data_IF_052803714582
#
_entry.id   IF_052803714582
#
_cell.length_a   1.000
_cell.length_b   1.000
_cell.length_c   1.000
_cell.angle_alpha   90.00
_cell.angle_beta   90.00
_cell.angle_gamma   90.00
#
_symmetry.space_group_name_H-M   'P 1'
#
loop_
_entity.id
_entity.type
_entity.pdbx_description
1 polymer ?
#
# COMPACT_ATOMS: atom_id res chain seq x y z
N UNK A 1 -10.95 -7.33 12.89
CA UNK A 1 -10.14 -5.80 13.14
C UNK A 1 -10.97 -4.45 13.78
N UNK A 2 -11.78 -4.56 12.84
CA UNK A 2 -12.28 -3.03 12.91
C UNK A 2 -13.56 -2.82 13.01
N UNK A 3 -14.18 -4.23 14.38
CA UNK A 3 -15.28 -4.19 14.80
C UNK A 3 -15.26 -3.31 16.07
N UNK A 4 -14.14 -3.28 16.79
CA UNK A 4 -14.33 -2.53 18.02
C UNK A 4 -14.58 -0.63 17.66
N UNK A 5 -14.47 -0.60 16.33
CA UNK A 5 -14.44 0.77 16.24
C UNK A 5 -15.54 1.60 15.34
N UNK A 6 -16.37 0.90 15.49
CA UNK A 6 -17.76 0.83 14.93
C UNK A 6 -18.42 2.49 14.85
N UNK A 7 -18.07 3.06 16.03
CA UNK A 7 -18.92 4.04 16.58
C UNK A 7 -17.63 5.44 15.59
N UNK A 8 -16.74 5.53 15.53
CA UNK A 8 -15.66 6.14 14.77
C UNK A 8 -16.34 6.31 12.82
N UNK A 9 -16.21 4.75 12.50
CA UNK A 9 -16.74 4.41 10.87
C UNK A 9 -17.80 5.32 10.79
N UNK A 10 -18.84 5.14 11.67
CA UNK A 10 -20.23 5.35 11.76
C UNK A 10 -20.47 6.85 11.55
N UNK A 11 -19.11 7.38 12.18
CA UNK A 11 -18.82 8.96 12.12
C UNK A 11 -18.30 9.86 10.79
N UNK A 12 -17.36 8.51 10.62
CA UNK A 12 -16.46 8.61 9.20
C UNK A 12 -17.48 8.95 7.87
N UNK A 13 -18.24 7.59 8.10
CA UNK A 13 -19.30 7.59 7.19
C UNK A 13 -20.06 8.83 7.03
N UNK A 14 -20.47 9.34 8.48
CA UNK A 14 -21.75 10.51 7.75
C UNK A 14 -20.74 11.59 7.58
N UNK A 15 -19.32 12.20 8.08
CA UNK A 15 -18.65 13.49 7.32
C UNK A 15 -18.15 12.92 6.22
N UNK A 16 -18.05 11.57 5.26
CA UNK A 16 -18.13 11.39 4.34
C UNK A 16 -19.19 11.77 3.38
N UNK A 17 -20.33 11.39 3.94
CA UNK A 17 -22.02 11.89 3.01
C UNK A 17 -22.14 13.19 2.91
N UNK A 18 -21.52 13.83 4.09
CA UNK A 18 -21.87 15.67 4.38
C UNK A 18 -21.02 15.80 3.36
N UNK A 19 -19.78 15.35 3.37
CA UNK A 19 -18.34 16.45 2.59
C UNK A 19 -19.19 15.95 1.07
N UNK A 20 -19.03 14.74 0.49
CA UNK A 20 -19.61 14.87 -0.68
C UNK A 20 -20.96 15.26 -1.45
N UNK A 21 -22.24 15.34 -0.29
CA UNK A 21 -23.20 16.04 -0.56
C UNK A 21 -22.87 18.09 -1.17
N UNK A 22 -22.22 18.17 0.20
CA UNK A 22 -22.11 19.49 0.07
C UNK A 22 -21.31 19.92 -1.10
N UNK A 23 -20.33 18.94 -1.68
CA UNK A 23 -19.61 19.26 -3.25
C UNK A 23 -21.06 19.33 -3.99
N UNK A 24 -21.05 18.26 -4.14
CA UNK A 24 -22.75 18.04 -5.05
C UNK A 24 -23.44 19.20 -5.15
N UNK A 25 -23.97 20.12 -4.05
CA UNK A 25 -24.72 20.95 -3.40
C UNK A 25 -24.05 22.53 -3.79
N UNK A 26 -22.48 22.36 -4.49
CA UNK A 26 -21.90 23.50 -4.52
C UNK A 26 -22.31 23.81 -6.84
N UNK A 27 -22.59 22.62 -7.14
CA UNK A 27 -22.64 22.70 -9.00
C UNK A 27 -23.92 23.44 -9.14
N UNK A 28 -25.00 22.68 -8.39
CA UNK A 28 -26.71 23.59 -7.77
C UNK A 28 -26.40 24.80 -7.75
N UNK A 29 -25.81 25.29 -6.27
CA UNK A 29 -25.08 26.70 -6.09
C UNK A 29 -24.65 27.57 -7.46
N UNK A 30 -23.77 27.01 -7.88
CA UNK A 30 -23.52 27.64 -8.96
C UNK A 30 -24.48 27.53 -10.07
N UNK A 31 -25.49 27.40 -10.54
CA UNK A 31 -26.30 27.45 -11.27
C UNK A 31 -27.16 28.64 -10.70
N UNK A 32 -27.83 28.52 -9.65
CA UNK A 32 -28.19 29.23 -9.33
C UNK A 32 -27.79 30.73 -8.89
N UNK A 33 -26.65 31.00 -8.36
CA UNK A 33 -25.56 32.32 -8.55
C UNK A 33 -26.02 32.94 -10.38
N UNK A 34 -25.74 31.77 -11.02
CA UNK A 34 -25.45 32.39 -12.65
C UNK A 34 -27.09 32.56 -12.90
N UNK A 35 -28.01 31.92 -13.03
CA UNK A 35 -29.57 32.18 -13.24
C UNK A 35 -30.18 33.24 -12.90
N UNK A 36 -29.92 33.29 -11.63
CA UNK A 36 -30.90 34.04 -10.49
C UNK A 36 -29.76 35.48 -9.95
N UNK A 37 -28.74 35.26 -9.66
CA UNK A 37 -27.86 36.48 -9.45
C UNK A 37 -27.64 37.41 -10.41
N UNK A 38 -26.80 36.69 -11.47
CA UNK A 38 -26.02 37.86 -12.70
C UNK A 38 -27.16 38.08 -13.68
N UNK A 39 -27.92 36.76 -14.22
CA UNK A 39 -28.82 36.76 -15.26
C UNK A 39 -30.20 38.07 -15.10
N UNK A 40 -30.69 37.45 -13.79
CA UNK A 40 -31.77 38.76 -13.32
C UNK A 40 -31.18 39.71 -12.70
N UNK A 41 -30.15 40.19 -12.74
CA UNK A 41 -29.00 41.43 -11.88
C UNK A 41 -30.00 41.63 -10.61
N UNK A 42 -30.40 40.77 -10.31
CA UNK A 42 -30.55 41.12 -8.79
C UNK A 42 -29.59 41.19 -7.77
N UNK A 43 -29.36 42.09 -6.92
CA UNK A 43 -27.71 42.03 -6.36
C UNK A 43 -28.44 41.70 -4.67
N UNK A 44 -29.46 41.56 -3.88
CA UNK A 44 -30.03 41.17 -3.11
C UNK A 44 -29.90 39.37 -3.36
N UNK A 45 -30.54 38.73 -4.44
CA UNK A 45 -30.12 37.44 -4.89
C UNK A 45 -28.90 37.00 -4.70
N UNK A 46 -28.37 37.94 -5.57
CA UNK A 46 -27.08 37.17 -5.34
C UNK A 46 -26.39 37.13 -4.17
N UNK A 47 -26.31 38.37 -3.64
CA UNK A 47 -25.85 38.14 -2.09
C UNK A 47 -26.25 36.90 -1.07
N UNK A 48 -27.60 36.68 -0.83
CA UNK A 48 -27.88 35.51 -0.30
C UNK A 48 -27.46 34.18 -1.04
N UNK A 49 -27.82 34.17 -2.38
CA UNK A 49 -26.88 32.20 -2.58
C UNK A 49 -25.72 32.56 -2.73
N UNK A 50 -24.68 33.83 -2.53
CA UNK A 50 -22.84 33.72 -1.93
C UNK A 50 -23.23 33.48 -0.62
N UNK A 51 -24.20 33.60 0.36
CA UNK A 51 -24.26 33.50 1.61
C UNK A 51 -24.05 31.50 1.91
N UNK A 52 -25.56 31.99 1.26
CA UNK A 52 -25.63 29.93 1.27
C UNK A 52 -24.74 28.92 0.40
N UNK A 53 -24.14 29.38 -0.55
CA UNK A 53 -22.49 28.85 -0.89
C UNK A 53 -21.31 29.12 0.15
N UNK A 54 -21.41 29.70 0.96
CA UNK A 54 -20.66 29.86 1.86
C UNK A 54 -20.80 29.26 3.20
N UNK A 55 -22.17 29.06 3.58
CA UNK A 55 -22.52 28.05 4.07
C UNK A 55 -21.88 26.85 4.26
N UNK A 56 -22.34 26.47 3.13
CA UNK A 56 -22.25 24.61 2.16
C UNK A 56 -20.79 24.27 2.43
N UNK A 57 -20.13 25.49 1.96
CA UNK A 57 -18.28 25.26 1.75
C UNK A 57 -18.00 25.16 3.40
N UNK A 58 -18.82 26.08 4.36
CA UNK A 58 -18.22 25.70 6.17
C UNK A 58 -18.20 24.60 6.11
N UNK A 59 -19.71 23.93 6.14
CA UNK A 59 -20.13 22.52 6.40
C UNK A 59 -19.36 21.64 5.48
N UNK A 60 -18.90 21.87 4.28
CA UNK A 60 -17.72 20.78 3.87
C UNK A 60 -16.24 20.92 4.36
N UNK A 61 -15.88 22.10 4.29
CA UNK A 61 -14.85 22.11 5.30
C UNK A 61 -14.60 21.33 6.83
N UNK A 62 -15.51 21.55 7.56
CA UNK A 62 -15.90 20.49 8.79
C UNK A 62 -16.02 19.01 8.77
N UNK A 63 -16.69 18.88 7.70
CA UNK A 63 -17.37 17.42 7.36
C UNK A 63 -16.03 16.87 7.06
N UNK A 64 -15.16 17.37 6.36
CA UNK A 64 -13.91 16.94 5.41
C UNK A 64 -13.19 16.73 6.90
N UNK A 65 -12.83 18.01 7.49
CA UNK A 65 -12.26 17.70 8.70
C UNK A 65 -12.23 16.68 9.56
N UNK A 66 -13.28 16.33 9.55
CA UNK A 66 -14.08 15.46 10.64
C UNK A 66 -13.53 13.91 10.33
N UNK A 67 -13.99 13.98 9.04
CA UNK A 67 -13.65 12.88 8.42
C UNK A 67 -12.29 12.68 8.07
N UNK A 68 -11.57 13.08 7.94
CA UNK A 68 -9.81 13.13 7.82
C UNK A 68 -9.24 12.36 8.66
N UNK A 69 -9.96 13.17 10.17
CA UNK A 69 -9.55 12.65 12.11
C UNK A 69 -9.86 11.87 11.87
N UNK A 70 -10.81 11.28 11.68
CA UNK A 70 -11.67 10.08 12.03
C UNK A 70 -11.38 8.16 11.01
N UNK A 71 -10.73 8.56 9.93
CA UNK A 71 -10.52 7.79 9.01
C UNK A 71 -8.85 7.75 9.07
N UNK A 72 -8.14 8.62 9.86
CA UNK A 72 -6.48 8.85 9.77
C UNK A 72 -6.68 8.17 11.03
N UNK A 73 -7.42 8.60 12.16
CA UNK A 73 -7.05 7.65 13.50
C UNK A 73 -7.33 6.03 13.40
N UNK A 74 -8.25 5.70 12.71
CA UNK A 74 -8.70 4.23 12.27
C UNK A 74 -7.38 3.96 11.96
N UNK A 75 -6.69 4.68 10.38
CA UNK A 75 -5.42 3.70 9.87
C UNK A 75 -4.23 3.19 10.73
N UNK A 76 -4.13 4.70 11.58
CA UNK A 76 -2.97 4.47 13.28
C UNK A 76 -3.37 3.68 14.01
N UNK A 77 -4.69 3.28 14.22
CA UNK A 77 -4.71 2.55 15.48
C UNK A 77 -4.48 1.00 14.76
N UNK A 78 -5.10 0.83 13.41
CA UNK A 78 -5.52 -0.17 13.20
C UNK A 78 -3.66 -1.03 13.21
N UNK A 79 -2.98 -0.03 12.08
CA UNK A 79 -1.49 -0.17 12.21
C UNK A 79 -0.70 -0.93 13.49
N UNK A 80 -0.69 0.03 14.49
CA UNK A 80 -0.32 -0.39 16.01
C UNK A 80 -1.36 -1.51 16.57
N UNK A 81 -2.26 -1.69 16.30
CA UNK A 81 -2.72 -3.02 16.57
C UNK A 81 -2.29 -4.74 15.69
N UNK A 82 -1.81 -4.21 14.59
CA UNK A 82 -1.29 -5.32 13.49
C UNK A 82 0.13 -5.13 13.86
N UNK A 83 1.17 -4.51 14.33
CA UNK A 83 2.56 -4.41 14.81
C UNK A 83 2.50 -4.90 15.87
N UNK A 84 1.63 -4.75 17.06
CA UNK A 84 1.75 -5.49 17.85
C UNK A 84 1.20 -7.19 17.80
N UNK A 85 0.71 -7.67 17.54
CA UNK A 85 -0.17 -8.81 17.49
C UNK A 85 0.75 -9.75 16.63
N UNK A 86 1.57 -8.97 15.53
CA UNK A 86 2.61 -9.28 14.73
C UNK A 86 3.61 -10.20 15.38
N UNK A 87 4.40 -8.45 16.31
CA UNK A 87 5.26 -9.14 17.27
C UNK A 87 5.01 -9.64 18.13
N UNK A 88 4.02 -9.49 18.96
CA UNK A 88 3.30 -10.39 20.03
C UNK A 88 3.90 -12.64 19.73
N UNK A 89 3.33 -12.39 18.67
CA UNK A 89 3.15 -13.79 17.38
C UNK A 89 4.77 -14.53 17.02
N UNK A 90 5.54 -13.32 16.90
CA UNK A 90 6.97 -13.58 16.50
C UNK A 90 7.75 -14.08 18.00
N UNK A 91 7.27 -13.50 18.83
CA UNK A 91 7.80 -13.95 20.06
C UNK A 91 7.83 -15.11 20.47
N UNK A 92 6.16 -16.35 19.72
CA UNK A 92 6.30 -17.42 20.20
C UNK A 92 7.04 -18.45 19.26
N UNK A 93 7.77 -17.88 17.87
CA UNK A 93 8.20 -18.79 17.25
C UNK A 93 10.12 -19.13 17.84
N UNK A 94 10.42 -20.32 17.50
CA UNK A 94 11.26 -20.58 17.77
C UNK A 94 12.51 -19.89 17.71
N UNK A 95 13.91 -20.11 17.81
CA UNK A 95 15.02 -19.21 17.30
C UNK A 95 15.42 -19.55 16.26
N UNK A 96 15.17 -20.78 16.01
CA UNK A 96 15.22 -21.62 14.33
C UNK A 96 14.75 -21.14 13.13
N UNK A 97 13.36 -20.29 13.55
CA UNK A 97 12.84 -19.57 12.37
C UNK A 97 13.32 -18.14 11.90
N UNK A 98 14.12 -17.53 13.04
CA UNK A 98 15.22 -16.25 12.81
C UNK A 98 16.37 -16.70 12.18
N UNK A 99 16.64 -18.30 12.19
CA UNK A 99 18.38 -18.51 11.81
C UNK A 99 18.21 -19.37 11.04
N UNK A 100 17.47 -19.81 10.30
CA UNK A 100 17.08 -20.76 9.11
C UNK A 100 16.37 -19.96 7.49
N UNK A 101 16.52 -18.24 7.89
CA UNK A 101 16.90 -17.41 6.77
C UNK A 101 18.11 -17.71 6.22
N UNK A 102 19.21 -18.44 5.76
CA UNK A 102 19.96 -18.20 5.32
C UNK A 102 20.80 -16.99 5.24
N UNK A 103 21.38 -16.65 6.54
CA UNK A 103 22.28 -15.77 6.36
C UNK A 103 21.66 -14.15 6.74
N UNK A 104 21.79 -14.12 8.48
CA UNK A 104 21.40 -12.90 9.10
C UNK A 104 20.55 -11.36 8.58
N UNK A 105 20.10 -11.84 7.69
CA UNK A 105 19.05 -11.20 7.05
C UNK A 105 17.99 -11.12 7.39
N UNK A 106 17.64 -12.24 7.65
CA UNK A 106 15.98 -12.62 8.73
C UNK A 106 15.31 -11.35 9.80
N UNK A 107 16.22 -10.94 10.64
CA UNK A 107 15.74 -10.16 11.54
C UNK A 107 15.54 -9.03 11.05
N UNK A 108 16.25 -8.61 10.04
CA UNK A 108 16.32 -7.39 9.54
C UNK A 108 15.24 -7.26 8.26
N UNK A 109 14.69 -8.49 7.81
CA UNK A 109 13.74 -8.73 6.78
C UNK A 109 12.89 -8.36 7.43
N UNK A 110 12.46 -8.83 8.51
CA UNK A 110 11.50 -9.30 9.51
C UNK A 110 10.65 -8.12 10.25
N UNK A 111 12.14 -7.17 10.46
CA UNK A 111 12.01 -5.69 11.09
C UNK A 111 11.23 -4.88 9.59
N UNK A 112 11.74 -5.11 8.89
CA UNK A 112 11.35 -4.25 7.30
C UNK A 112 9.75 -4.78 7.42
N UNK A 113 9.80 -5.82 7.29
CA UNK A 113 7.85 -5.90 7.05
C UNK A 113 6.89 -5.38 8.13
N UNK A 114 7.95 -5.76 9.23
CA UNK A 114 6.78 -4.94 10.71
C UNK A 114 6.73 -3.98 10.10
N UNK A 115 7.18 -2.72 9.38
CA UNK A 115 7.61 -1.65 9.21
C UNK A 115 6.90 -0.98 8.27
N UNK A 116 7.83 -1.56 7.34
CA UNK A 116 6.99 -1.27 5.97
C UNK A 116 5.69 -1.70 5.09
N UNK A 117 5.51 -3.12 5.39
CA UNK A 117 4.18 -3.47 5.23
C UNK A 117 2.63 -3.14 6.23
N UNK A 118 3.06 -2.64 7.56
CA UNK A 118 2.28 -2.60 8.17
C UNK A 118 1.73 -0.76 7.93
N UNK A 119 2.66 -0.12 7.46
CA UNK A 119 2.34 1.51 6.77
C UNK A 119 2.15 1.66 5.47
N UNK A 120 1.95 0.42 4.29
CA UNK A 120 1.13 0.54 3.47
C UNK A 120 -0.43 0.15 4.01
N UNK A 121 -0.57 -1.01 4.43
CA UNK A 121 -1.70 -1.03 5.05
C UNK A 121 -2.38 0.01 6.00
N UNK A 122 -1.96 0.76 6.90
CA UNK A 122 -2.40 2.28 7.51
C UNK A 122 -2.75 3.23 6.58
N UNK A 123 -1.79 3.65 5.52
CA UNK A 123 -2.11 4.03 4.54
C UNK A 123 -3.17 3.59 3.54
N UNK A 124 -3.74 2.47 3.38
CA UNK A 124 -5.26 1.94 2.47
C UNK A 124 -5.87 2.51 3.49
N UNK A 125 -5.78 2.02 4.76
CA UNK A 125 -6.85 2.31 5.51
C UNK A 125 -7.15 3.49 6.13
N UNK A 126 -6.39 4.54 6.05
CA UNK A 126 -6.28 5.85 6.62
C UNK A 126 -6.64 6.80 5.68
N UNK A 127 -6.21 6.54 4.74
CA UNK A 127 -6.65 7.22 3.37
C UNK A 127 -7.58 7.01 2.42
N UNK A 128 -7.30 5.73 1.83
CA UNK A 128 -7.21 5.30 0.39
C UNK A 128 -8.51 4.66 0.21
N UNK A 129 -9.18 4.27 1.61
CA UNK A 129 -10.56 3.49 1.35
C UNK A 129 -11.35 4.39 1.24
N UNK A 130 -11.22 5.53 2.30
CA UNK A 130 -11.74 6.36 2.46
C UNK A 130 -12.14 7.70 1.00
N UNK A 131 -11.14 7.83 0.37
CA UNK A 131 -10.87 8.48 -0.71
C UNK A 131 -11.52 7.83 -1.50
N UNK A 132 -11.82 6.50 -2.07
CA UNK A 132 -12.51 5.62 -2.96
C UNK A 132 -13.73 6.10 -2.21
N UNK A 133 -14.72 5.58 -1.30
CA UNK A 133 -15.92 5.71 -1.29
C UNK A 133 -16.29 7.17 -1.25
N UNK A 134 -15.38 7.96 -0.92
CA UNK A 134 -15.59 9.39 -1.46
C UNK A 134 -16.02 9.59 -2.55
N UNK A 135 -15.17 9.60 -3.80
CA UNK A 135 -15.02 9.21 -4.94
C UNK A 135 -16.27 8.82 -5.64
N UNK A 136 -16.53 7.42 -4.99
CA UNK A 136 -17.93 6.39 -5.53
C UNK A 136 -18.76 7.36 -5.67
N UNK A 137 -19.51 8.20 -4.34
CA UNK A 137 -20.43 8.57 -4.25
C UNK A 137 -20.62 10.39 -4.88
N UNK A 138 -19.40 10.79 -5.05
CA UNK A 138 -19.49 11.97 -5.84
C UNK A 138 -19.34 11.22 -7.73
N UNK A 139 -19.01 10.56 -8.01
CA UNK A 139 -19.18 9.78 -9.34
C UNK A 139 -20.70 9.75 -9.51
N UNK A 140 -21.12 8.55 -8.40
CA UNK A 140 -22.75 8.43 -9.04
C UNK A 140 -23.44 9.52 -8.41
N UNK A 141 -23.29 10.08 -7.77
CA UNK A 141 -24.22 11.39 -7.33
C UNK A 141 -24.11 12.88 -8.56
N UNK A 142 -22.82 12.79 -9.38
CA UNK A 142 -22.51 14.21 -10.48
C UNK A 142 -23.37 13.16 -11.34
N UNK A 143 -22.99 12.17 -12.22
CA UNK A 143 -23.49 11.03 -13.14
C UNK A 143 -25.38 10.90 -12.95
N UNK A 144 -26.29 11.25 -11.57
CA UNK A 144 -27.21 11.11 -11.22
C UNK A 144 -27.85 12.47 -11.41
N UNK A 145 -27.50 13.75 -11.34
CA UNK A 145 -27.53 15.26 -11.37
C UNK A 145 -26.95 14.96 -12.99
N UNK A 146 -26.26 14.97 -13.41
CA UNK A 146 -25.90 15.61 -15.29
C UNK A 146 -27.27 14.57 -15.88
N UNK A 147 -28.08 13.43 -14.97
CA UNK A 147 -28.76 12.88 -16.14
C UNK A 147 -30.57 13.81 -15.89
N UNK A 148 -30.72 14.44 -14.58
CA UNK A 148 -31.52 14.91 -14.06
C UNK A 148 -31.23 16.39 -14.69
N UNK A 149 -30.44 17.21 -14.98
CA UNK A 149 -30.07 18.52 -15.12
C UNK A 149 -30.45 18.24 -17.03
N UNK A 150 -29.69 17.47 -18.05
CA UNK A 150 -30.00 16.83 -19.50
C UNK A 150 -29.41 15.67 -19.38
N UNK A 151 -30.10 14.53 -19.90
CA UNK A 151 -30.08 13.31 -20.23
C UNK A 151 -29.19 13.06 -21.83
N UNK A 152 -29.61 14.10 -22.77
CA UNK A 152 -29.27 13.84 -23.51
C UNK A 152 -27.61 14.23 -24.05
N UNK A 153 -26.83 15.19 -23.16
CA UNK A 153 -25.88 15.53 -23.01
C UNK A 153 -24.88 14.39 -22.22
N UNK A 154 -25.92 14.09 -20.82
CA UNK A 154 -25.64 13.01 -19.91
C UNK A 154 -24.92 11.80 -21.02
N UNK A 155 -25.95 11.14 -22.09
CA UNK A 155 -25.58 10.80 -22.64
C UNK A 155 -24.41 10.35 -23.50
N UNK A 156 -24.14 11.47 -23.89
CA UNK A 156 -23.24 11.88 -25.28
C UNK A 156 -22.06 11.79 -23.87
N UNK A 157 -21.98 12.45 -23.06
CA UNK A 157 -20.33 12.28 -21.89
C UNK A 157 -20.34 10.78 -21.43
N UNK A 158 -21.50 10.08 -20.83
CA UNK A 158 -21.30 9.02 -20.99
C UNK A 158 -20.51 8.09 -21.66
N UNK A 159 -20.67 7.98 -22.95
CA UNK A 159 -20.46 6.87 -23.93
C UNK A 159 -19.26 7.61 -24.09
N UNK A 160 -19.58 9.29 -24.54
CA UNK A 160 -17.38 9.83 -24.76
C UNK A 160 -16.68 9.39 -23.77
N UNK A 161 -16.73 9.01 -22.49
CA UNK A 161 -15.50 8.61 -21.44
C UNK A 161 -15.36 7.68 -22.10
N UNK A 162 -15.67 6.71 -21.94
CA UNK A 162 -14.82 4.95 -22.67
C UNK A 162 -14.98 5.45 -23.88
N UNK A 163 -14.85 6.27 -24.58
CA UNK A 163 -14.29 6.49 -25.91
C UNK A 163 -12.87 7.11 -25.74
N UNK A 164 -12.66 8.12 -25.12
CA UNK A 164 -11.75 8.76 -24.65
C UNK A 164 -10.71 7.63 -24.02
N UNK A 165 -11.22 6.86 -22.69
CA UNK A 165 -10.34 6.18 -22.08
C UNK A 165 -9.87 5.19 -22.36
N UNK A 166 -10.28 4.10 -23.78
CA UNK A 166 -9.87 3.21 -24.66
C UNK A 166 -8.35 3.60 -25.01
N UNK A 167 -7.80 4.21 -25.62
CA UNK A 167 -7.63 4.76 -26.47
C UNK A 167 -6.20 4.75 -24.91
N UNK A 168 -6.21 5.67 -23.91
CA UNK A 168 -5.36 5.95 -23.14
C UNK A 168 -5.04 5.19 -22.12
N UNK A 169 -6.25 3.73 -21.95
CA UNK A 169 -5.78 2.97 -21.41
C UNK A 169 -4.93 1.81 -22.24
N UNK A 170 -5.19 1.73 -23.81
CA UNK A 170 -4.62 0.99 -24.43
C UNK A 170 -2.62 0.89 -24.37
N UNK A 171 -2.73 1.83 -24.53
CA UNK A 171 -1.06 3.03 -24.80
C UNK A 171 -0.48 3.07 -23.75
N UNK A 172 -1.36 3.24 -22.51
CA UNK A 172 -0.54 2.92 -21.47
C UNK A 172 -0.14 1.73 -20.54
N UNK A 173 -0.93 0.17 -21.63
CA UNK A 173 -0.37 -0.90 -21.23
C UNK A 173 1.02 -1.31 -22.06
N UNK A 174 1.09 -0.27 -23.21
CA UNK A 174 2.39 -0.24 -23.86
C UNK A 174 3.50 0.76 -22.62
N UNK A 175 3.50 1.65 -22.02
CA UNK A 175 4.02 2.56 -21.59
C UNK A 175 4.27 1.72 -20.10
N UNK A 176 3.68 0.87 -19.29
CA UNK A 176 3.72 0.12 -18.22
C UNK A 176 4.76 -1.59 -18.74
N UNK A 177 4.47 -1.89 -19.85
CA UNK A 177 5.69 -2.74 -20.27
C UNK A 177 7.35 -2.21 -20.57
N UNK A 178 7.31 -0.76 -20.89
CA UNK A 178 8.57 -0.05 -20.77
C UNK A 178 8.82 0.34 -19.48
N UNK A 179 7.91 0.83 -18.45
CA UNK A 179 8.51 0.85 -17.63
C UNK A 179 9.18 -0.39 -16.36
N UNK A 180 8.47 -1.62 -16.69
CA UNK A 180 9.18 -2.70 -16.10
C UNK A 180 10.37 -2.99 -16.66
N UNK A 181 10.84 -3.03 -18.28
CA UNK A 181 12.02 -2.93 -18.69
C UNK A 181 13.41 -2.04 -18.55
N UNK A 182 12.80 -0.75 -17.62
CA UNK A 182 13.62 0.21 -17.30
C UNK A 182 13.89 -0.12 -16.00
N UNK A 183 12.70 -0.90 -15.18
CA UNK A 183 13.04 -1.17 -13.24
C UNK A 183 14.30 -2.62 -13.82
N UNK A 184 14.19 -3.49 -14.14
CA UNK A 184 14.79 -4.67 -14.71
C UNK A 184 16.27 -4.31 -15.01
N UNK A 185 16.52 -3.27 -16.13
CA UNK A 185 17.59 -2.86 -16.19
C UNK A 185 18.20 -1.89 -15.00
N UNK A 186 17.68 -1.02 -14.19
CA UNK A 186 17.89 -0.58 -13.03
C UNK A 186 18.40 -1.40 -11.92
N UNK A 187 18.01 -2.47 -11.99
CA UNK A 187 18.11 -3.71 -10.76
C UNK A 187 19.27 -4.63 -11.21
N UNK A 188 19.69 -4.65 -12.51
CA UNK A 188 20.56 -5.19 -13.29
C UNK A 188 21.99 -4.32 -12.51
N UNK A 189 22.00 -2.97 -13.12
CA UNK A 189 22.93 -2.34 -12.72
C UNK A 189 23.22 -2.26 -11.10
N UNK A 190 22.26 -2.67 -10.37
CA UNK A 190 22.44 -2.74 -8.82
C UNK A 190 23.20 -3.62 -8.32
N UNK A 191 22.70 -5.20 -8.94
CA UNK A 191 23.38 -6.28 -8.74
C UNK A 191 24.80 -6.31 -9.64
N UNK A 192 25.50 -5.79 -10.18
CA UNK A 192 25.99 -5.63 -10.63
C UNK A 192 27.16 -4.78 -9.88
N UNK A 193 26.59 -3.53 -9.61
CA UNK A 193 27.28 -3.06 -8.06
C UNK A 193 27.94 -3.55 -6.67
N UNK A 194 26.95 -4.69 -6.73
CA UNK A 194 26.73 -5.35 -5.75
C UNK A 194 27.50 -6.46 -5.58
N UNK A 195 27.72 -6.76 -6.84
CA UNK A 195 28.60 -8.57 -7.04
C UNK A 195 29.91 -7.42 -7.37
N UNK A 196 30.32 -6.43 -7.64
CA UNK A 196 31.40 -5.62 -7.64
C UNK A 196 32.46 -5.30 -6.81
N UNK A 197 31.50 -4.83 -5.38
CA UNK A 197 31.69 -4.11 -4.61
C UNK A 197 31.91 -5.40 -3.53
N UNK A 198 31.40 -6.25 -3.20
CA UNK A 198 31.63 -7.48 -2.97
C UNK A 198 32.69 -8.07 -2.84
N UNK A 199 33.21 -8.27 -4.47
CA UNK A 199 34.40 -8.97 -4.47
C UNK A 199 35.38 -7.71 -4.79
N UNK A 200 35.38 -6.67 -4.29
CA UNK A 200 36.34 -5.18 -4.45
C UNK A 200 38.33 -6.25 -4.35
N UNK A 201 38.10 -6.72 -3.05
CA UNK A 201 39.34 -6.91 -3.14
C UNK A 201 40.35 -8.05 -4.38
N UNK A 202 39.43 -8.89 -4.80
CA UNK A 202 39.43 -9.45 -5.57
C UNK A 202 39.94 -8.78 -7.33
N UNK A 203 39.09 -7.69 -7.11
CA UNK A 203 38.89 -6.88 -8.02
C UNK A 203 40.15 -6.30 -8.64
N UNK A 204 40.58 -5.44 -7.40
CA UNK A 204 41.80 -5.05 -7.37
C UNK A 204 42.92 -5.70 -7.02
N UNK A 205 42.87 -6.93 -6.98
CA UNK A 205 44.13 -7.58 -6.81
C UNK A 205 44.19 -8.17 -7.99
N UNK A 206 43.43 -7.78 -8.87
CA UNK A 206 43.69 -8.31 -10.45
C UNK A 206 43.70 -6.93 -11.45
N UNK A 207 44.07 -5.48 -10.80
CA UNK A 207 44.04 -4.60 -11.48
C UNK A 207 43.01 -4.41 -12.53
N UNK A 208 41.79 -4.82 -12.13
CA UNK A 208 40.63 -4.98 -13.36
C UNK A 208 39.90 -3.57 -13.41
N UNK A 209 39.58 -2.55 -12.36
CA UNK A 209 39.11 -1.48 -12.56
C UNK A 209 39.14 -0.49 -13.60
N UNK A 210 39.90 -0.61 -14.51
CA UNK A 210 39.41 -0.18 -16.12
C UNK A 210 37.96 -1.09 -16.76
N UNK A 211 38.10 -1.76 -16.44
CA UNK A 211 37.30 -2.66 -17.03
C UNK A 211 35.77 -3.17 -16.82
N UNK A 212 35.70 -3.20 -15.69
CA UNK A 212 34.47 -2.91 -14.80
C UNK A 212 33.95 -1.66 -15.15
N UNK A 213 34.49 -0.48 -14.88
CA UNK A 213 34.54 0.78 -14.81
C UNK A 213 33.26 0.89 -16.44
N UNK A 214 34.32 0.49 -17.40
CA UNK A 214 34.17 0.38 -18.78
C UNK A 214 32.63 0.05 -18.60
N UNK A 215 31.96 -1.40 -18.27
CA UNK A 215 31.36 -2.40 -18.11
C UNK A 215 29.86 -2.09 -17.53
N UNK A 216 30.39 -1.35 -16.52
CA UNK A 216 29.53 -0.10 -15.73
C UNK A 216 28.98 0.68 -16.22
N UNK A 217 29.60 1.76 -16.71
CA UNK A 217 29.63 3.09 -17.55
C UNK A 217 28.39 2.51 -18.80
N UNK A 218 28.56 1.05 -19.31
CA UNK A 218 27.84 0.89 -20.74
C UNK A 218 26.59 0.51 -20.32
N UNK A 219 26.52 -0.20 -19.05
CA UNK A 219 24.91 -0.81 -18.50
C UNK A 219 23.91 0.20 -18.14
N UNK A 220 24.66 1.59 -18.09
CA UNK A 220 24.41 2.91 -17.33
C UNK A 220 23.51 3.41 -18.47
N UNK A 221 24.53 2.98 -20.04
CA UNK A 221 23.76 3.81 -20.99
C UNK A 221 22.89 3.26 -21.41
N UNK A 222 22.58 1.85 -21.14
CA UNK A 222 21.69 1.08 -21.58
C UNK A 222 20.34 1.14 -20.69
N UNK A 223 21.14 1.39 -19.35
CA UNK A 223 19.61 1.76 -18.46
C UNK A 223 19.14 3.22 -18.60
N UNK A 224 19.40 4.25 -19.09
CA UNK A 224 19.50 5.35 -19.38
C UNK A 224 18.11 5.84 -20.67
N UNK A 225 19.41 4.73 -21.57
CA UNK A 225 18.58 4.60 -23.20
C UNK A 225 17.13 4.68 -22.71
N UNK A 226 16.64 3.11 -22.00
CA UNK A 226 15.86 2.81 -21.69
C UNK A 226 14.59 3.96 -20.94
N UNK A 227 15.26 3.80 -20.21
CA UNK A 227 14.34 5.42 -18.58
C UNK A 227 13.94 6.68 -19.85
N UNK A 228 15.11 6.64 -20.87
CA UNK A 228 14.34 8.27 -21.99
C UNK A 228 13.11 7.37 -22.91
N UNK A 229 13.32 6.44 -23.08
CA UNK A 229 12.25 5.78 -24.53
C UNK A 229 11.13 5.39 -23.60
N UNK A 230 10.64 4.98 -22.05
CA UNK A 230 10.23 5.32 -21.28
C UNK A 230 8.90 7.15 -20.80
N UNK A 231 10.16 7.49 -20.48
CA UNK A 231 9.91 9.29 -20.77
C UNK A 231 9.19 10.17 -22.16
N UNK A 232 9.89 9.15 -23.09
CA UNK A 232 9.24 9.55 -24.34
C UNK A 232 7.70 9.16 -24.78
N UNK A 233 7.43 8.05 -24.70
CA UNK A 233 6.12 7.19 -25.04
C UNK A 233 5.61 8.22 -23.18
N UNK A 234 5.60 8.46 -22.49
CA UNK A 234 4.89 8.42 -21.17
C UNK A 234 4.69 10.18 -21.72
N UNK A 235 5.24 11.04 -22.47
CA UNK A 235 5.08 12.10 -22.63
C UNK A 235 4.14 12.68 -23.49
N UNK A 236 3.97 11.33 -24.92
CA UNK A 236 3.21 11.52 -25.87
C UNK A 236 1.81 10.92 -25.13
N UNK A 237 1.85 9.99 -24.00
CA UNK A 237 0.61 9.36 -23.28
C UNK A 237 0.03 10.53 -23.30
N UNK A 238 0.59 11.42 -22.31
CA UNK A 238 0.18 12.58 -21.19
C UNK A 238 -0.42 13.56 -22.54
N UNK A 239 0.49 14.09 -23.64
CA UNK A 239 -0.18 15.14 -24.44
C UNK A 239 -1.18 14.72 -25.22
N UNK A 240 -1.28 13.63 -25.70
CA UNK A 240 -2.53 12.87 -26.41
C UNK A 240 -3.91 12.64 -25.28
N UNK A 241 -3.41 12.48 -23.99
CA UNK A 241 -4.30 12.44 -23.20
C UNK A 241 -5.33 13.96 -22.65
N UNK A 242 -4.35 14.62 -22.91
CA UNK A 242 -4.66 16.19 -22.85
C UNK A 242 -5.49 16.57 -23.84
N UNK A 243 -4.65 16.46 -25.11
CA UNK A 243 -5.50 16.83 -26.25
C UNK A 243 -7.15 16.29 -26.33
N UNK A 244 -7.45 14.99 -26.01
CA UNK A 244 -8.43 14.26 -25.69
C UNK A 244 -9.25 14.78 -24.96
N UNK A 245 -8.95 14.96 -23.94
CA UNK A 245 -10.01 15.85 -22.66
C UNK A 245 -10.58 16.95 -23.06
N UNK A 246 -9.13 18.10 -23.41
CA UNK A 246 -9.84 19.30 -24.18
C UNK A 246 -10.92 19.34 -24.74
N UNK A 247 -10.34 18.84 -26.54
CA UNK A 247 -11.05 18.44 -27.54
C UNK A 247 -12.73 17.80 -26.99
N UNK A 248 -12.65 17.29 -25.84
CA UNK A 248 -13.97 16.71 -24.99
C UNK A 248 -15.07 17.66 -24.60
N UNK A 249 -13.98 18.28 -23.93
CA UNK A 249 -14.58 19.72 -23.27
C UNK A 249 -14.94 20.71 -24.02
N UNK A 250 -14.18 20.53 -25.18
CA UNK A 250 -14.39 21.51 -26.03
C UNK A 250 -15.78 21.54 -26.77
N UNK A 251 -16.07 20.11 -27.59
CA UNK A 251 -17.16 19.72 -27.85
C UNK A 251 -18.89 19.67 -26.95
N UNK A 252 -18.15 19.40 -25.71
CA UNK A 252 -19.15 19.73 -24.80
C UNK A 252 -20.28 21.36 -24.44
N UNK A 253 -18.93 22.14 -24.48
CA UNK A 253 -19.12 23.60 -24.72
C UNK A 253 -20.12 23.86 -25.60
N UNK A 254 -19.38 23.14 -27.07
CA UNK A 254 -20.14 23.60 -28.06
C UNK A 254 -21.49 23.11 -28.18
N UNK A 255 -21.85 21.99 -27.95
CA UNK A 255 -23.06 21.30 -27.71
C UNK A 255 -23.86 21.81 -26.92
N UNK A 256 -23.46 22.21 -25.42
CA UNK A 256 -24.48 22.64 -24.40
C UNK A 256 -24.19 24.49 -24.66
N UNK A 257 -23.14 25.14 -25.16
CA UNK A 257 -23.62 26.26 -25.63
C UNK A 257 -24.98 26.86 -26.75
N UNK A 258 -24.90 25.39 -27.74
CA UNK A 258 -26.02 25.70 -28.90
C UNK A 258 -27.37 25.49 -28.24
N UNK A 259 -27.58 24.73 -26.94
CA UNK A 259 -28.85 24.55 -26.39
C UNK A 259 -29.15 25.45 -25.94
N UNK A 260 -28.03 26.10 -24.48
CA UNK A 260 -28.09 27.54 -24.30
C UNK A 260 -28.97 28.41 -24.90
N UNK A 261 -28.41 28.89 -26.66
CA UNK A 261 -28.83 29.48 -27.73
C UNK A 261 -30.11 29.40 -27.76
N UNK A 262 -30.65 27.91 -27.94
CA UNK A 262 -31.80 27.29 -28.48
C UNK A 262 -32.83 27.62 -27.28
N UNK A 263 -32.37 28.24 -26.08
CA UNK A 263 -33.27 28.18 -24.97
C UNK A 263 -33.73 26.91 -24.33
N UNK A 264 -33.10 25.89 -24.89
CA UNK A 264 -33.46 24.70 -24.05
C UNK A 264 -32.46 24.23 -23.15
N UNK A 265 -31.76 24.95 -22.53
CA UNK A 265 -31.06 25.34 -21.38
C UNK A 265 -30.51 26.18 -20.90
N UNK A 266 -30.60 26.52 -19.14
CA UNK A 266 -29.95 28.10 -18.89
C UNK A 266 -28.67 27.70 -18.56
N UNK A 267 -27.88 28.52 -18.84
CA UNK A 267 -26.44 28.81 -18.69
C UNK A 267 -25.87 28.60 -17.23
N UNK A 268 -26.25 28.79 -16.51
CA UNK A 268 -26.43 27.87 -15.02
C UNK A 268 -26.25 26.71 -14.76
N UNK A 269 -27.89 26.15 -16.15
CA UNK A 269 -27.31 24.84 -16.45
C UNK A 269 -26.09 24.15 -16.64
N UNK A 270 -25.70 24.62 -17.37
CA UNK A 270 -24.56 24.22 -18.51
C UNK A 270 -23.27 24.53 -17.66
N UNK A 271 -23.38 25.34 -16.63
CA UNK A 271 -22.03 25.60 -15.76
C UNK A 271 -22.01 24.46 -14.86
N UNK A 272 -23.54 23.99 -14.22
CA UNK A 272 -23.39 23.02 -13.31
C UNK A 272 -23.05 21.99 -13.57
N UNK A 273 -23.60 21.09 -15.00
CA UNK A 273 -22.96 20.06 -15.93
C UNK A 273 -22.04 20.13 -16.30
N UNK A 274 -21.36 21.01 -16.45
CA UNK A 274 -19.68 21.36 -16.46
C UNK A 274 -18.91 20.58 -15.46
N UNK A 275 -19.24 21.35 -14.27
CA UNK A 275 -18.67 21.32 -12.86
C UNK A 275 -19.15 19.44 -12.53
N UNK A 276 -20.24 19.35 -13.21
CA UNK A 276 -20.46 17.37 -12.83
C UNK A 276 -19.37 16.73 -13.33
N UNK A 277 -19.20 17.35 -14.82
CA UNK A 277 -18.60 16.49 -15.24
C UNK A 277 -17.08 16.47 -15.32
N UNK A 278 -16.55 17.54 -15.16
CA UNK A 278 -15.36 17.18 -14.50
C UNK A 278 -15.57 16.62 -13.16
N UNK A 279 -15.67 16.81 -12.37
CA UNK A 279 -16.04 16.21 -10.82
C UNK A 279 -15.95 14.44 -11.52
N UNK A 280 -16.69 14.01 -12.12
CA UNK A 280 -16.86 12.86 -12.40
C UNK A 280 -15.72 12.23 -12.65
N UNK A 281 -14.97 12.83 -13.93
CA UNK A 281 -13.83 12.84 -14.42
C UNK A 281 -12.68 12.46 -13.35
N UNK A 282 -13.06 13.69 -12.18
CA UNK A 282 -11.57 13.40 -10.98
C UNK A 282 -12.01 12.33 -10.54
N UNK A 283 -13.04 11.70 -10.10
CA UNK A 283 -13.72 10.67 -9.47
C UNK A 283 -13.27 9.61 -10.02
N UNK A 284 -13.21 9.24 -11.36
CA UNK A 284 -12.76 8.12 -11.88
C UNK A 284 -11.38 7.83 -11.77
N UNK A 285 -10.70 8.92 -11.80
CA UNK A 285 -8.98 8.97 -12.13
C UNK A 285 -8.74 8.54 -10.46
N UNK A 286 -9.48 9.25 -9.29
CA UNK A 286 -8.72 8.99 -8.24
C UNK A 286 -9.34 7.62 -7.77
N UNK A 287 -10.52 6.97 -8.13
CA UNK A 287 -10.46 5.37 -7.68
C UNK A 287 -9.59 4.55 -9.13
N UNK A 288 -9.10 4.83 -9.98
CA UNK A 288 -8.17 4.19 -10.79
C UNK A 288 -6.80 4.05 -9.68
N UNK A 289 -6.08 5.41 -9.27
CA UNK A 289 -4.67 4.85 -8.56
C UNK A 289 -5.50 4.47 -7.12
N UNK A 290 -6.75 4.39 -6.42
CA UNK A 290 -6.52 3.81 -5.11
C UNK A 290 -7.13 2.10 -5.57
N UNK A 291 -7.03 1.67 -7.03
CA UNK A 291 -6.94 0.21 -7.58
C UNK A 291 -5.63 0.01 -7.17
N UNK A 292 -4.65 0.82 -7.41
CA UNK A 292 -3.07 0.47 -7.52
C UNK A 292 -2.98 0.68 -5.95
N UNK A 293 -3.21 0.95 -5.15
CA UNK A 293 -3.06 0.99 -3.41
C UNK A 293 -3.32 -0.23 -3.14
N UNK A 294 -4.76 -0.44 -3.31
CA UNK A 294 -5.26 -2.25 -3.08
C UNK A 294 -4.64 -3.13 -3.50
N UNK A 295 -3.79 -3.21 -4.82
CA UNK A 295 -2.89 -4.35 -5.01
C UNK A 295 -1.69 -4.46 -3.93
N UNK A 296 -1.07 -2.90 -4.02
CA UNK A 296 0.44 -2.64 -3.02
C UNK A 296 -0.36 -3.61 -1.45
N UNK A 297 -1.58 -2.95 -1.35
CA UNK A 297 -1.49 -3.40 0.06
C UNK A 297 -2.12 -4.89 0.71
N UNK A 298 -2.63 -5.65 -0.70
CA UNK A 298 -2.42 -6.61 -0.44
C UNK A 298 -1.63 -7.62 -0.52
N UNK A 299 -0.39 -7.20 -1.54
CA UNK A 299 0.72 -8.04 -1.12
C UNK A 299 1.32 -7.95 0.09
N UNK A 300 1.02 -6.73 0.99
CA UNK A 300 1.95 -6.23 2.24
C UNK A 300 0.90 -7.63 3.13
N UNK A 301 -0.56 -7.50 3.30
CA UNK A 301 -1.37 -8.27 3.87
C UNK A 301 -0.88 -9.69 3.69
N UNK A 302 -0.86 -10.16 2.53
CA UNK A 302 -0.33 -11.36 2.47
C UNK A 302 0.93 -11.85 3.01
N UNK A 303 2.18 -11.09 3.21
CA UNK A 303 3.49 -11.16 3.65
C UNK A 303 3.42 -10.98 4.82
N UNK A 304 2.36 -10.64 5.77
CA UNK A 304 1.98 -10.14 7.11
C UNK A 304 1.01 -11.60 7.72
N UNK A 305 0.38 -11.68 6.79
CA UNK A 305 -0.15 -12.90 7.35
C UNK A 305 0.38 -14.48 7.13
N UNK A 306 1.17 -14.95 6.07
CA UNK A 306 2.46 -15.63 6.34
C UNK A 306 3.43 -15.60 7.52
N UNK A 307 3.29 -14.29 8.02
CA UNK A 307 4.09 -14.42 9.27
C UNK A 307 3.36 -14.91 10.55
N UNK A 308 2.20 -14.06 10.81
CA UNK A 308 1.21 -14.52 11.56
C UNK A 308 0.49 -15.95 11.33
N UNK A 309 0.02 -16.82 10.81
CA UNK A 309 -0.28 -18.00 9.99
C UNK A 309 1.41 -19.08 10.15
N UNK A 310 2.64 -18.98 10.38
CA UNK A 310 3.86 -19.61 10.69
C UNK A 310 3.33 -20.24 12.70
N UNK A 311 3.28 -21.34 12.30
CA UNK A 311 2.98 -22.18 13.58
C UNK A 311 4.31 -22.39 14.43
N UNK A 312 4.18 -22.08 15.56
CA UNK A 312 5.91 -22.70 16.30
C UNK A 312 5.75 -23.82 16.50
N UNK A 313 6.89 -24.72 16.15
CA UNK A 313 7.39 -26.00 15.84
C UNK A 313 7.40 -26.23 17.35
N UNK A 314 8.19 -25.95 18.17
CA UNK A 314 8.43 -26.14 19.80
C UNK A 314 6.95 -25.82 20.79
N UNK A 315 6.07 -26.62 20.87
CA UNK A 315 5.19 -26.31 21.74
C UNK A 315 5.40 -26.69 22.89
N UNK A 316 4.49 -26.16 23.75
CA UNK A 316 4.40 -26.89 25.27
C UNK A 316 3.29 -27.92 25.20
N UNK A 317 3.37 -29.15 25.57
CA UNK A 317 2.55 -30.20 25.77
C UNK A 317 1.05 -29.73 26.73
N UNK A 318 0.01 -30.09 26.33
CA UNK A 318 -1.59 -29.91 26.51
C UNK A 318 -1.37 -30.04 28.15
N UNK A 319 -0.65 -30.72 28.99
CA UNK A 319 -0.45 -31.41 30.51
C UNK A 319 0.91 -30.79 30.78
N UNK A 320 1.71 -29.83 31.01
CA UNK A 320 3.26 -29.29 31.18
C UNK A 320 2.97 -29.77 32.65
N UNK A 321 4.15 -30.76 32.76
CA UNK A 321 4.35 -31.21 34.62
C UNK A 321 5.57 -29.95 35.06
N UNK A 322 4.52 -29.53 36.39
CA UNK A 322 5.49 -28.83 37.20
C UNK A 322 6.52 -28.70 37.62
N UNK A 323 7.68 -28.47 37.84
CA UNK A 323 9.18 -28.40 38.46
C UNK A 323 9.01 -28.42 39.77
N UNK A 324 9.41 -28.95 40.61
CA UNK A 324 9.04 -29.30 42.09
C UNK A 324 10.18 -27.71 42.48
N UNK A 325 9.30 -27.06 43.37
CA UNK A 325 9.75 -25.90 44.03
C UNK A 325 10.01 -26.39 45.43
N UNK A 326 11.57 -26.13 46.25
CA UNK A 326 12.82 -25.21 45.26
C UNK A 326 12.64 -26.87 44.12
N UNK A 327 13.45 -26.07 43.11
CA UNK A 327 14.03 -27.53 41.73
C UNK A 327 15.34 -28.35 42.23
N UNK A 328 15.77 -29.52 42.33
CA UNK A 328 16.25 -29.84 42.53
C UNK A 328 17.70 -29.99 41.49
N UNK A 329 17.28 -29.61 40.31
CA UNK A 329 18.49 -28.79 39.31
C UNK A 329 19.42 -30.45 38.78
N UNK A 330 18.47 -31.75 38.70
CA UNK A 330 19.30 -32.87 37.68
C UNK A 330 18.76 -32.87 36.94
N UNK A 331 19.90 -33.14 35.75
CA UNK A 331 19.97 -32.97 34.43
C UNK A 331 20.11 -34.38 33.53
N UNK A 332 19.16 -34.34 32.92
CA UNK A 332 19.71 -36.19 32.62
C UNK A 332 19.47 -36.12 30.95
N UNK A 333 20.74 -36.52 30.23
CA UNK A 333 20.52 -36.47 28.39
C UNK A 333 20.63 -38.17 28.45
N UNK A 334 19.66 -38.68 27.70
CA UNK A 334 20.06 -39.90 27.22
C UNK A 334 19.61 -40.29 25.94
N UNK A 335 21.18 -40.87 25.17
CA UNK A 335 21.26 -40.78 24.19
C UNK A 335 21.01 -39.99 22.56
N UNK A 336 21.25 -38.59 23.65
CA UNK A 336 20.71 -37.55 22.73
C UNK A 336 21.25 -37.15 21.26
N UNK A 337 20.89 -37.45 20.52
CA UNK A 337 20.79 -37.47 19.09
C UNK A 337 20.33 -35.87 18.29
N UNK A 338 21.05 -35.32 17.83
CA UNK A 338 20.61 -33.97 17.39
C UNK A 338 21.34 -32.86 15.71
N UNK A 339 20.44 -32.95 15.05
CA UNK A 339 20.87 -32.40 13.64
C UNK A 339 20.16 -30.81 13.23
N UNK A 340 21.00 -30.24 12.77
CA UNK A 340 20.71 -28.82 12.88
C UNK A 340 19.71 -28.82 11.13
N UNK A 341 18.64 -27.85 11.05
CA UNK A 341 18.31 -27.52 9.87
C UNK A 341 19.01 -27.34 8.84
N UNK A 342 18.39 -28.38 7.87
CA UNK A 342 19.42 -28.05 6.35
C UNK A 342 21.00 -28.03 6.79
N UNK A 343 21.24 -28.96 7.42
CA UNK A 343 22.77 -29.82 7.52
C UNK A 343 22.15 -31.54 7.67
N UNK A 344 23.64 -32.05 6.91
CA UNK A 344 23.76 -33.72 7.09
C UNK A 344 23.79 -33.90 7.80
N UNK A 345 25.42 -33.69 8.57
CA UNK A 345 25.82 -34.37 9.98
C UNK A 345 24.90 -34.00 11.09
N UNK A 346 25.46 -34.37 12.11
CA UNK A 346 24.94 -34.55 13.07
C UNK A 346 25.47 -33.75 13.93
N UNK A 347 24.98 -32.58 14.91
CA UNK A 347 25.58 -31.57 15.57
C UNK A 347 26.12 -32.32 17.17
N UNK A 348 25.14 -33.24 17.34
CA UNK A 348 25.08 -34.37 18.53
C UNK A 348 24.86 -35.96 18.17
N UNK A 349 25.67 -36.76 18.39
CA UNK A 349 25.35 -38.09 18.38
C UNK A 349 25.25 -39.09 19.30
N UNK A 350 24.23 -39.85 19.82
CA UNK A 350 24.15 -41.13 21.14
C UNK A 350 24.83 -39.98 22.11
N UNK A 351 24.65 -38.87 22.26
CA UNK A 351 25.67 -38.02 23.60
C UNK A 351 24.95 -38.41 25.02
N UNK A 352 25.28 -38.78 26.04
CA UNK A 352 25.00 -39.54 27.18
C UNK A 352 25.67 -38.15 28.09
N UNK A 353 25.08 -37.63 29.39
CA UNK A 353 25.56 -36.56 30.03
C UNK A 353 24.14 -36.47 31.55
N UNK A 354 24.94 -37.14 32.79
CA UNK A 354 24.06 -36.82 34.16
C UNK A 354 24.77 -35.79 34.68
N UNK A 355 24.00 -34.82 35.00
CA UNK A 355 24.45 -33.69 36.29
C UNK A 355 23.58 -33.83 37.19
N UNK A 356 24.08 -33.94 38.21
CA UNK A 356 23.55 -34.28 40.07
C UNK A 356 23.27 -33.05 40.39
N UNK A 357 22.50 -32.92 41.26
CA UNK A 357 21.88 -31.59 42.04
C UNK A 357 23.14 -30.91 42.64
N UNK A 358 23.22 -29.43 42.25
CA UNK A 358 24.35 -29.07 42.83
C UNK A 358 26.04 -29.24 42.43
N UNK A 359 26.30 -29.91 40.87
CA UNK A 359 27.11 -30.16 40.28
C UNK A 359 27.65 -29.00 39.56
N UNK A 360 28.84 -28.97 39.48
CA UNK A 360 29.26 -28.04 38.57
C UNK A 360 30.13 -28.83 37.52
N UNK A 361 29.84 -28.73 35.75
CA UNK A 361 29.83 -29.71 34.99
C UNK A 361 30.96 -28.34 33.64
N UNK A 362 32.00 -28.68 33.68
CA UNK A 362 32.64 -27.63 32.48
C UNK A 362 32.48 -28.79 31.22
N UNK A 363 32.17 -27.94 29.89
CA UNK A 363 31.90 -28.64 28.77
C UNK A 363 32.85 -28.10 27.93
N UNK A 364 34.57 -28.92 27.40
CA UNK A 364 35.30 -28.61 27.13
C UNK A 364 35.23 -29.82 25.72
N UNK A 365 35.69 -28.98 24.50
CA UNK A 365 36.61 -29.54 23.32
C UNK A 365 36.48 -28.91 22.22
N UNK A 366 37.00 -29.20 21.13
CA UNK A 366 37.11 -28.46 19.89
C UNK A 366 35.80 -27.43 19.22
N UNK A 367 36.55 -26.34 18.78
CA UNK A 367 35.14 -25.97 17.60
C UNK A 367 34.80 -26.85 16.97
N UNK A 368 33.08 -26.66 17.45
CA UNK A 368 32.19 -27.41 16.45
C UNK A 368 32.03 -28.42 17.27
N UNK A 369 32.24 -29.11 18.15
CA UNK A 369 32.25 -30.39 19.39
C UNK A 369 31.03 -30.07 19.87
N UNK A 370 29.88 -29.53 19.47
CA UNK A 370 28.44 -29.58 19.81
C UNK A 370 27.98 -28.58 21.00
N UNK A 371 29.46 -28.14 22.26
CA UNK A 371 28.57 -27.70 23.29
C UNK A 371 27.83 -26.26 23.44
N UNK A 372 27.88 -25.95 22.42
CA UNK A 372 26.97 -24.62 21.67
C UNK A 372 25.01 -25.46 21.95
N UNK A 373 25.68 -26.32 20.96
CA UNK A 373 24.02 -27.36 20.92
C UNK A 373 23.15 -27.87 21.61
N UNK A 374 24.61 -28.57 23.06
CA UNK A 374 24.07 -28.85 24.32
C UNK A 374 23.48 -27.53 24.84
N UNK A 375 23.75 -26.53 25.14
CA UNK A 375 22.94 -25.38 25.84
C UNK A 375 21.73 -24.95 24.92
N UNK A 376 21.56 -25.53 23.56
CA UNK A 376 20.23 -24.69 23.25
C UNK A 376 19.84 -25.73 22.95
N UNK A 377 19.94 -27.12 23.10
CA UNK A 377 19.15 -28.06 23.74
C UNK A 377 18.41 -27.85 24.93
N UNK A 378 19.41 -27.82 26.31
CA UNK A 378 18.57 -27.65 27.37
C UNK A 378 18.03 -26.56 27.86
N UNK A 379 18.03 -25.28 26.94
CA UNK A 379 17.09 -23.76 26.99
C UNK A 379 16.02 -24.25 26.14
N UNK A 380 15.97 -25.74 25.58
CA UNK A 380 15.07 -25.89 24.40
C UNK A 380 14.38 -25.13 23.21
N UNK A 381 15.68 -24.77 22.75
CA UNK A 381 15.71 -23.92 21.37
C UNK A 381 15.21 -24.61 20.53
N UNK A 382 15.70 -25.81 20.51
CA UNK A 382 15.47 -27.15 19.49
C UNK A 382 14.75 -28.33 20.12
N UNK A 383 13.97 -29.38 19.64
CA UNK A 383 14.25 -30.27 20.55
C UNK A 383 15.02 -31.63 19.90
N UNK A 384 15.19 -32.40 20.54
CA UNK A 384 16.27 -33.58 19.96
C UNK A 384 15.36 -34.15 18.93
N UNK A 385 15.58 -35.18 18.41
CA UNK A 385 15.72 -36.34 17.22
C UNK A 385 15.65 -37.60 18.19
N UNK A 386 16.60 -38.01 19.37
CA UNK A 386 16.22 -39.06 19.51
C UNK A 386 16.62 -38.38 21.41
#
# INVERSE_FOLDING_TARGET
LLRPYRTRLALAGLALLMASGSVLLLGNGLRLVIDRGFLAADQQALAQMLGLMLAVVTVLALASALRYYQVTWIGERLAADLRQRVFDHLLTLEPSFFESASSGRAAGEIASRLTADTSVLQSLFGSSVSLALRNLVMLVGAVVLMLVTQPWLSAMVLIGIPATLLPIVWYGRRVRRLSRTSQDRVAELGRYAEEALSGIKTLQAFTHEAVDKTHYGQRVEQAFGSAVARTQQRAWLTGVAMLVVFTAVGLMLWQGGQAVLDGTMSAGELSAFIFYAVLAAGAIATLAEVAGDVQRAAGAAERLLELLDTQPVIQSPANPHHLPIPSQGEIVLDNVTFTYPGRETPALEGFDLHIKPGERVAIVGPSGAGKSTLLALLLRFYDPHQ
#
